data_IF_052412716504
#
_entry.id   IF_052412716504
#
_cell.length_a   1.000
_cell.length_b   1.000
_cell.length_c   1.000
_cell.angle_alpha   90.00
_cell.angle_beta   90.00
_cell.angle_gamma   90.00
#
_symmetry.space_group_name_H-M   'P 1'
#
loop_
_entity.id
_entity.type
_entity.pdbx_description
1 polymer ?
#
# COMPACT_ATOMS: atom_id res chain seq x y z
N UNK A 1 -19.18 70.72 54.67
CA UNK A 1 -18.08 69.97 53.23
C UNK A 1 -17.24 69.39 53.20
N UNK A 2 -17.24 68.43 52.28
CA UNK A 2 -16.15 67.50 52.05
C UNK A 2 -16.61 65.99 53.14
N UNK A 3 -16.95 64.98 51.67
CA UNK A 3 -16.86 63.73 52.09
C UNK A 3 -15.55 62.67 52.15
N UNK A 4 -15.33 61.65 52.45
CA UNK A 4 -14.83 60.72 52.06
C UNK A 4 -15.26 59.48 52.09
N UNK A 5 -15.23 58.26 50.51
CA UNK A 5 -16.18 57.31 50.76
C UNK A 5 -15.06 56.05 50.95
N UNK A 6 -16.09 55.02 51.37
CA UNK A 6 -15.03 53.66 51.22
C UNK A 6 -14.63 53.16 50.07
N UNK A 7 -13.22 52.79 50.51
CA UNK A 7 -12.68 51.68 49.43
C UNK A 7 -13.20 50.36 49.87
N UNK A 8 -13.42 49.52 48.48
CA UNK A 8 -13.68 48.36 48.61
C UNK A 8 -12.55 47.50 48.00
N UNK A 9 -11.72 47.07 48.55
CA UNK A 9 -10.35 46.28 47.46
C UNK A 9 -10.78 44.75 46.94
N UNK A 10 -11.36 44.72 45.54
CA UNK A 10 -11.42 43.94 44.61
C UNK A 10 -10.64 42.76 44.08
N UNK A 11 -9.95 42.04 44.32
CA UNK A 11 -9.18 41.08 44.23
C UNK A 11 -9.30 40.53 42.84
N UNK A 12 -8.74 41.06 41.90
CA UNK A 12 -8.95 40.29 40.59
C UNK A 12 -8.53 38.98 40.24
N UNK A 13 -9.18 38.12 40.24
CA UNK A 13 -8.08 36.99 39.81
C UNK A 13 -8.13 36.61 37.96
N UNK A 14 -7.19 37.25 37.41
CA UNK A 14 -7.18 36.82 36.26
C UNK A 14 -6.81 35.35 35.75
N UNK A 15 -7.97 34.40 35.43
CA UNK A 15 -8.20 33.12 34.85
C UNK A 15 -7.57 32.83 33.53
N UNK A 16 -5.97 32.71 33.34
CA UNK A 16 -5.46 32.68 32.13
C UNK A 16 -6.43 31.24 31.65
N UNK A 17 -6.81 31.82 30.39
CA UNK A 17 -7.61 30.93 29.61
C UNK A 17 -6.83 30.62 28.51
N UNK A 18 -6.22 29.24 28.57
CA UNK A 18 -5.23 28.80 26.98
C UNK A 18 -6.40 28.90 25.97
N UNK A 19 -6.71 29.54 24.62
CA UNK A 19 -7.46 28.85 23.99
C UNK A 19 -7.29 27.51 23.35
N UNK A 20 -8.05 26.35 23.62
CA UNK A 20 -8.20 25.47 22.76
C UNK A 20 -8.10 25.45 21.42
N UNK A 21 -6.99 25.09 20.86
CA UNK A 21 -6.86 25.12 19.64
C UNK A 21 -7.24 24.14 18.92
N UNK A 22 -8.15 25.33 17.95
CA UNK A 22 -9.45 24.07 17.12
C UNK A 22 -8.94 23.09 16.43
N UNK A 23 -8.18 21.60 16.72
CA UNK A 23 -8.05 20.85 15.88
C UNK A 23 -8.50 20.99 14.29
N UNK A 24 -8.22 21.78 13.18
CA UNK A 24 -8.33 21.40 12.10
C UNK A 24 -8.73 20.37 11.70
N UNK A 25 -9.87 20.29 11.51
CA UNK A 25 -10.52 18.99 10.51
C UNK A 25 -8.95 18.38 9.97
N UNK A 26 -9.17 16.94 9.77
CA UNK A 26 -7.58 16.58 9.10
C UNK A 26 -8.23 16.76 7.42
N UNK A 27 -7.21 17.41 6.59
CA UNK A 27 -7.79 17.31 5.22
C UNK A 27 -8.25 15.97 4.95
N UNK A 28 -9.29 16.15 3.71
CA UNK A 28 -10.12 15.22 3.28
C UNK A 28 -9.19 14.00 2.30
N UNK A 29 -8.07 14.41 2.62
CA UNK A 29 -6.91 13.11 1.92
C UNK A 29 -6.30 12.01 3.25
N UNK A 30 -6.63 13.32 4.76
CA UNK A 30 -6.29 12.13 5.71
C UNK A 30 -7.11 10.92 6.18
N UNK A 31 -7.04 10.11 5.67
CA UNK A 31 -7.61 8.70 5.62
C UNK A 31 -6.91 7.94 6.24
N UNK A 32 -7.59 7.41 7.74
CA UNK A 32 -6.46 6.26 8.52
C UNK A 32 -4.79 6.28 8.87
N UNK A 33 -4.71 8.25 8.96
CA UNK A 33 -3.35 8.62 9.40
C UNK A 33 -2.77 9.12 9.00
N UNK A 34 -2.59 9.13 7.78
CA UNK A 34 -1.52 9.41 6.39
C UNK A 34 -2.60 10.61 5.49
N UNK A 35 -1.80 11.71 4.93
CA UNK A 35 -2.08 12.30 4.52
C UNK A 35 -1.64 11.59 2.91
N UNK A 36 -2.40 11.77 1.89
CA UNK A 36 -2.47 10.52 0.66
C UNK A 36 -3.20 8.95 0.81
N UNK A 37 -3.73 8.51 1.98
CA UNK A 37 -4.65 7.17 2.10
C UNK A 37 -5.34 6.79 0.91
N UNK A 38 -5.49 6.98 -0.16
CA UNK A 38 -6.55 6.89 -1.31
C UNK A 38 -6.54 5.36 -1.43
N UNK A 39 -7.78 4.96 -2.42
CA UNK A 39 -7.69 3.66 -2.87
C UNK A 39 -6.37 3.57 -3.30
N UNK A 40 -5.83 4.32 -3.64
CA UNK A 40 -4.56 4.20 -5.18
C UNK A 40 -2.97 4.37 -5.03
N UNK A 41 -2.61 4.87 -3.66
CA UNK A 41 -1.95 5.26 -3.33
C UNK A 41 -0.54 5.28 -2.47
N UNK A 42 0.49 4.58 -2.83
CA UNK A 42 1.23 4.21 -4.06
C UNK A 42 1.01 2.44 -4.41
N UNK A 43 0.40 1.82 -3.12
CA UNK A 43 0.40 0.65 -3.37
C UNK A 43 -1.40 0.64 -3.02
N UNK A 44 -2.34 -0.25 -3.76
CA UNK A 44 -3.43 0.05 -3.41
C UNK A 44 -4.30 -0.66 -2.17
N UNK A 45 -5.23 -0.41 -1.43
CA UNK A 45 -5.72 -0.51 -0.30
C UNK A 45 -5.67 -1.89 -0.19
N UNK A 46 -6.49 -2.36 -1.16
CA UNK A 46 -6.99 -3.92 -0.83
C UNK A 46 -5.23 -4.58 -0.94
N UNK A 47 -4.16 -4.28 -1.40
CA UNK A 47 -3.01 -5.18 -1.56
C UNK A 47 -2.65 -4.93 0.15
N UNK A 48 -2.41 -3.60 1.02
CA UNK A 48 -2.64 -3.35 2.25
C UNK A 48 -3.15 -4.64 3.20
N UNK A 49 -4.08 -4.61 2.80
CA UNK A 49 -5.26 -5.50 3.50
C UNK A 49 -5.22 -6.57 3.27
N UNK A 50 -4.99 -7.03 2.07
CA UNK A 50 -5.06 -8.49 1.75
C UNK A 50 -4.27 -9.64 2.96
N UNK A 51 -4.88 -11.01 3.15
CA UNK A 51 -4.17 -11.83 3.81
C UNK A 51 -3.45 -13.09 2.55
N UNK A 52 -4.03 -12.61 1.47
CA UNK A 52 -3.64 -13.69 0.47
C UNK A 52 -2.29 -13.36 0.13
N UNK A 53 -1.20 -14.44 -0.38
CA UNK A 53 0.34 -14.66 -0.38
C UNK A 53 0.12 -14.29 -1.67
N UNK A 54 1.99 -14.06 -2.43
CA UNK A 54 1.93 -13.37 -3.65
C UNK A 54 1.53 -14.46 -5.06
N UNK A 55 1.52 -15.82 -4.52
CA UNK A 55 1.37 -16.99 -5.36
C UNK A 55 -0.46 -16.70 -5.31
N UNK A 56 -1.12 -16.87 -4.64
CA UNK A 56 -2.77 -17.00 -4.67
C UNK A 56 -3.10 -15.44 -5.52
N UNK A 57 -2.60 -14.25 -4.83
CA UNK A 57 -2.82 -13.52 -6.44
C UNK A 57 -2.10 -13.56 -7.66
N UNK A 58 -1.15 -13.91 -8.20
CA UNK A 58 -0.50 -14.65 -9.37
C UNK A 58 -1.73 -15.33 -9.83
N UNK A 59 -1.97 -16.56 -9.17
CA UNK A 59 -3.21 -17.64 -9.85
C UNK A 59 -4.33 -16.60 -9.70
N UNK A 60 -4.79 -15.59 -9.13
CA UNK A 60 -6.34 -15.19 -9.41
C UNK A 60 -5.92 -14.10 -10.59
N UNK A 61 -4.71 -13.51 -10.83
CA UNK A 61 -4.04 -13.18 -12.64
C UNK A 61 -4.46 -13.59 -13.27
N UNK A 62 -4.21 -15.07 -13.42
CA UNK A 62 -3.67 -16.27 -13.87
C UNK A 62 -5.10 -16.19 -14.40
N UNK A 63 -6.19 -16.42 -13.64
CA UNK A 63 -7.51 -16.79 -14.20
C UNK A 63 -8.59 -16.07 -14.47
N UNK A 64 -8.66 -14.18 -13.94
CA UNK A 64 -9.16 -13.64 -13.47
C UNK A 64 -9.24 -12.47 -14.87
N UNK A 65 -7.51 -12.10 -15.07
CA UNK A 65 -7.40 -11.48 -15.78
C UNK A 65 -5.86 -11.67 -16.77
N UNK A 66 -6.31 -13.05 -17.71
CA UNK A 66 -5.09 -13.63 -18.22
C UNK A 66 -4.01 -13.03 -19.14
N UNK A 67 -4.36 -12.10 -19.83
CA UNK A 67 -3.62 -11.19 -20.81
C UNK A 67 -3.05 -10.64 -19.80
N UNK A 68 -3.03 -10.12 -18.40
CA UNK A 68 -2.32 -9.02 -17.88
C UNK A 68 -0.91 -10.15 -17.44
N UNK A 69 -1.63 -11.80 -16.47
CA UNK A 69 -0.91 -12.44 -15.78
C UNK A 69 0.28 -12.75 -17.51
N UNK A 70 -0.18 -13.08 -18.53
CA UNK A 70 0.58 -13.20 -19.50
C UNK A 70 1.94 -12.53 -19.91
N UNK A 71 1.74 -10.64 -19.62
CA UNK A 71 1.98 -9.78 -19.79
C UNK A 71 3.38 -9.45 -18.52
N UNK A 72 2.60 -9.94 -17.39
CA UNK A 72 3.96 -9.78 -16.37
C UNK A 72 4.97 -11.00 -16.17
N UNK A 73 4.39 -12.04 -16.26
CA UNK A 73 5.10 -13.43 -16.42
C UNK A 73 6.21 -13.13 -17.96
N UNK A 74 5.70 -12.95 -18.56
CA UNK A 74 7.09 -12.17 -19.37
C UNK A 74 8.00 -11.34 -19.76
N UNK A 75 7.53 -9.79 -18.94
CA UNK A 75 8.33 -9.55 -18.45
C UNK A 75 9.11 -10.03 -16.96
N UNK A 76 8.63 -10.83 -16.34
CA UNK A 76 9.27 -11.15 -15.14
C UNK A 76 10.59 -12.41 -15.76
N UNK A 77 10.30 -13.07 -16.75
CA UNK A 77 10.86 -13.82 -17.33
C UNK A 77 12.44 -13.74 -18.35
N UNK A 78 11.72 -12.42 -18.38
CA UNK A 78 13.32 -11.79 -19.62
C UNK A 78 14.27 -11.25 -18.73
N UNK A 79 14.20 -10.93 -17.87
CA UNK A 79 15.20 -10.44 -16.81
C UNK A 79 16.30 -11.27 -16.03
N UNK A 80 15.97 -13.07 -16.68
CA UNK A 80 16.90 -14.16 -15.87
C UNK A 80 16.40 -14.68 -14.36
N UNK A 81 17.27 -15.46 -14.41
CA UNK A 81 16.77 -16.41 -12.69
C UNK A 81 17.60 -15.75 -11.95
N UNK A 82 18.68 -14.50 -11.74
CA UNK A 82 18.88 -14.09 -10.48
C UNK A 82 17.48 -12.67 -10.03
N UNK A 83 17.03 -12.14 -10.93
CA UNK A 83 16.00 -11.09 -11.13
C UNK A 83 14.70 -11.58 -10.98
N UNK A 84 14.62 -13.11 -11.19
CA UNK A 84 13.45 -13.78 -10.76
C UNK A 84 12.84 -14.11 -9.25
N UNK A 85 14.15 -14.64 -8.88
CA UNK A 85 14.47 -15.14 -7.27
C UNK A 85 14.25 -14.10 -6.54
N UNK A 86 14.83 -12.68 -6.92
CA UNK A 86 15.09 -11.28 -5.80
C UNK A 86 13.51 -10.95 -6.49
N UNK A 87 12.57 -10.75 -7.42
CA UNK A 87 11.54 -10.38 -7.63
C UNK A 87 10.63 -11.44 -6.30
N UNK A 88 11.05 -12.89 -6.47
CA UNK A 88 10.29 -13.69 -5.78
C UNK A 88 10.32 -13.05 -4.04
N UNK A 89 11.03 -13.09 -3.38
CA UNK A 89 11.66 -12.95 -2.17
C UNK A 89 11.18 -11.32 -1.75
N UNK A 90 10.65 -10.47 -2.60
CA UNK A 90 10.74 -9.03 -2.59
C UNK A 90 9.47 -8.74 -2.11
N UNK A 91 8.71 -10.06 -3.06
CA UNK A 91 7.43 -9.86 -2.79
C UNK A 91 6.75 -10.76 -2.00
N UNK A 92 7.47 -12.08 -1.80
CA UNK A 92 7.81 -12.71 0.02
C UNK A 92 7.29 -11.89 0.67
N UNK A 93 8.52 -11.03 0.82
CA UNK A 93 8.71 -10.20 2.16
C UNK A 93 7.77 -9.61 2.26
N UNK A 94 7.09 -8.66 1.14
CA UNK A 94 5.95 -7.82 1.28
C UNK A 94 4.64 -8.04 2.11
N UNK A 95 4.19 -9.49 1.24
CA UNK A 95 3.13 -9.70 1.46
C UNK A 95 3.37 -11.05 3.28
N UNK A 96 4.58 -11.02 3.52
CA UNK A 96 4.30 -11.70 4.65
C UNK A 96 4.54 -10.64 6.30
N UNK A 97 4.60 -9.39 6.07
CA UNK A 97 4.52 -8.19 6.52
C UNK A 97 2.98 -8.06 7.14
N UNK A 98 2.68 -7.72 8.62
CA UNK A 98 1.14 -7.38 8.49
C UNK A 98 0.49 -6.75 7.84
N UNK A 99 -0.84 -6.80 7.10
CA UNK A 99 -1.56 -6.72 6.86
C UNK A 99 -2.08 -5.67 7.41
N UNK A 100 -2.67 -3.84 6.74
CA UNK A 100 -3.07 -2.81 7.16
C UNK A 100 -2.50 -1.45 6.41
N UNK A 101 -3.42 -0.68 6.73
CA UNK A 101 -3.56 0.55 6.36
C UNK A 101 -2.65 1.59 7.04
N UNK A 102 -2.34 1.20 7.91
CA UNK A 102 -0.70 1.55 8.77
C UNK A 102 -0.12 0.36 9.33
N UNK A 103 1.44 1.16 9.42
CA UNK A 103 2.05 0.00 9.37
C UNK A 103 3.05 -0.77 8.52
N UNK A 104 3.91 -1.55 9.03
CA UNK A 104 4.88 -1.89 8.07
C UNK A 104 4.81 -1.88 6.30
N UNK A 105 3.67 -2.14 5.88
CA UNK A 105 3.13 -2.59 4.32
C UNK A 105 2.66 -0.72 4.01
N UNK A 106 2.05 -0.22 5.05
CA UNK A 106 2.12 0.95 4.34
C UNK A 106 2.94 2.07 4.67
N UNK A 107 3.94 1.46 5.84
CA UNK A 107 5.10 1.92 5.73
C UNK A 107 6.22 2.09 4.05
N UNK A 108 6.32 0.60 3.86
CA UNK A 108 7.05 0.67 2.53
C UNK A 108 6.08 1.03 1.37
N UNK A 109 4.75 1.31 1.26
CA UNK A 109 4.36 1.72 0.28
C UNK A 109 4.90 3.67 0.23
N UNK A 110 4.72 4.22 1.66
CA UNK A 110 5.27 5.51 1.73
C UNK A 110 6.94 5.40 0.92
N UNK A 111 7.68 4.62 1.05
CA UNK A 111 9.06 4.38 0.83
C UNK A 111 8.85 3.90 -0.81
N UNK A 112 8.14 3.12 -1.10
CA UNK A 112 8.39 3.15 -3.20
C UNK A 112 7.56 4.38 -4.18
N UNK A 113 7.01 5.30 -2.79
CA UNK A 113 6.54 6.90 -3.48
C UNK A 113 7.75 7.44 -3.96
N UNK A 114 8.33 7.53 -2.95
CA UNK A 114 9.75 8.17 -2.93
C UNK A 114 10.53 7.88 -3.73
N UNK A 115 11.49 8.41 -4.57
CA UNK A 115 12.56 8.74 -6.03
C UNK A 115 13.47 7.98 -5.27
N UNK A 116 13.36 6.37 -6.03
CA UNK A 116 14.32 4.82 -5.82
C UNK A 116 13.84 4.53 -4.58
N UNK A 117 12.55 4.12 -4.10
CA UNK A 117 11.93 3.41 -2.58
C UNK A 117 12.36 1.99 -2.82
N UNK A 118 12.81 1.27 -3.91
CA UNK A 118 13.18 -0.40 -4.02
C UNK A 118 14.48 -0.17 -4.67
N UNK A 119 15.78 -0.62 -4.10
CA UNK A 119 17.08 -0.85 -5.17
C UNK A 119 16.34 -1.99 -6.03
N UNK A 120 15.50 -2.75 -5.95
CA UNK A 120 15.02 -3.47 -7.58
C UNK A 120 14.71 -2.97 -8.19
N UNK A 121 13.93 -1.77 -8.32
CA UNK A 121 13.29 -0.80 -9.16
C UNK A 121 14.26 -0.24 -10.36
N UNK A 122 15.81 -0.49 -9.73
CA UNK A 122 17.02 0.11 -10.37
C UNK A 122 17.05 -1.06 -11.44
N UNK A 123 16.95 -1.84 -11.21
CA UNK A 123 17.44 -3.33 -12.07
C UNK A 123 16.05 -4.13 -13.15
N UNK A 124 14.74 -3.65 -12.20
CA UNK A 124 13.35 -4.00 -12.88
C UNK A 124 12.45 -3.24 -12.59
N UNK A 125 12.25 -2.12 -12.87
CA UNK A 125 11.08 -0.86 -12.77
C UNK A 125 9.94 -1.18 -12.65
N UNK A 126 9.40 -2.50 -13.24
CA UNK A 126 8.52 -3.07 -13.52
C UNK A 126 8.19 -4.45 -12.12
N UNK A 127 9.31 -5.15 -11.99
CA UNK A 127 9.11 -5.76 -10.64
C UNK A 127 7.72 -6.09 -10.10
N UNK A 128 7.04 -5.42 -9.29
CA UNK A 128 5.68 -5.54 -8.70
C UNK A 128 4.56 -5.15 -9.45
N UNK A 129 4.21 -4.46 -10.72
CA UNK A 129 3.49 -3.71 -11.52
C UNK A 129 2.20 -4.60 -11.51
N UNK A 130 1.99 -5.70 -11.82
CA UNK A 130 1.12 -6.60 -11.55
C UNK A 130 0.11 -6.46 -10.27
N UNK A 131 0.85 -6.41 -9.01
CA UNK A 131 0.43 -6.21 -8.11
C UNK A 131 -0.18 -4.46 -7.13
N UNK A 132 0.62 -3.83 -8.24
CA UNK A 132 0.72 -2.23 -7.17
C UNK A 132 0.05 -1.13 -8.51
N UNK A 133 0.50 -1.70 -9.87
CA UNK A 133 0.03 -0.45 -10.44
C UNK A 133 -1.62 -0.79 -11.28
N UNK A 134 -1.93 -2.09 -11.56
CA UNK A 134 -3.13 -2.10 -12.37
C UNK A 134 -4.16 -1.94 -11.56
N UNK A 135 -4.91 -0.81 -11.11
CA UNK A 135 -5.81 -1.28 -10.04
C UNK A 135 -7.17 -2.22 -10.63
N UNK A 136 -7.65 -1.98 -11.46
CA UNK A 136 -8.79 -2.62 -12.19
C UNK A 136 -8.16 -4.60 -11.61
N UNK A 137 -7.33 -4.44 -12.26
CA UNK A 137 -6.61 -6.07 -12.46
C UNK A 137 -6.29 -6.59 -10.16
N UNK A 138 -5.83 -5.35 -9.88
CA UNK A 138 -5.44 -5.76 -8.26
C UNK A 138 -6.57 -5.64 -7.69
N UNK A 139 -7.78 -5.07 -7.97
CA UNK A 139 -9.02 -5.40 -7.19
C UNK A 139 -9.76 -6.74 -7.33
N UNK A 140 -9.74 -7.46 -9.21
CA UNK A 140 -10.08 -8.83 -9.21
C UNK A 140 -9.05 -9.97 -8.33
N UNK A 141 -8.20 -9.17 -8.29
CA UNK A 141 -6.85 -10.04 -7.72
C UNK A 141 -6.86 -10.64 -6.07
N UNK A 142 -7.58 -9.44 -5.77
CA UNK A 142 -7.44 -9.32 -4.28
C UNK A 142 -9.04 -10.00 -3.55
N UNK A 143 -9.91 -10.27 -4.74
CA UNK A 143 -11.49 -10.24 -4.65
C UNK A 143 -11.51 -11.68 -4.78
N UNK A 144 -10.55 -12.75 -5.47
CA UNK A 144 -10.58 -13.98 -5.73
C UNK A 144 -9.33 -14.95 -5.45
N UNK A 145 -8.49 -14.44 -4.41
CA UNK A 145 -7.30 -15.10 -4.09
C UNK A 145 -7.52 -15.69 -3.20
N UNK A 146 -8.33 -15.74 -2.46
CA UNK A 146 -8.66 -16.90 -1.66
C UNK A 146 -9.00 -18.28 -2.18
N UNK A 147 -9.42 -18.13 -3.24
CA UNK A 147 -10.27 -19.46 -4.27
C UNK A 147 -8.90 -20.23 -4.44
N UNK A 148 -7.58 -19.76 -4.25
CA UNK A 148 -6.47 -20.35 -5.40
C UNK A 148 -5.52 -20.84 -4.00
N UNK A 149 -4.55 -21.82 -3.90
CA UNK A 149 -3.72 -22.88 -3.02
C UNK A 149 -3.05 -21.32 -2.89
N UNK A 150 -2.33 -21.51 -1.44
CA UNK A 150 -1.14 -20.54 -0.37
C UNK A 150 -0.11 -21.67 -0.94
N UNK A 151 0.88 -20.33 -1.62
CA UNK A 151 2.33 -21.07 -1.56
C UNK A 151 2.57 -21.54 -2.83
N UNK A 152 1.55 -21.95 -3.72
CA UNK A 152 2.13 -22.44 -4.99
C UNK A 152 2.85 -22.18 -6.00
N UNK A 153 3.79 -22.36 -5.83
CA UNK A 153 5.35 -22.21 -6.75
C UNK A 153 4.84 -22.03 -7.79
N UNK A 154 3.93 -22.81 -8.84
CA UNK A 154 3.91 -23.23 -10.11
C UNK A 154 3.04 -21.72 -10.74
N UNK A 155 2.33 -21.08 -9.67
CA UNK A 155 1.75 -19.57 -10.07
C UNK A 155 2.84 -18.45 -10.79
N UNK A 156 4.53 -18.79 -10.59
CA UNK A 156 5.50 -18.22 -10.72
C UNK A 156 5.35 -18.64 -12.68
N UNK A 157 5.18 -19.56 -12.96
CA UNK A 157 5.29 -20.17 -14.32
C UNK A 157 4.73 -19.89 -15.32
N UNK A 158 4.75 -20.11 -16.83
CA UNK A 158 3.69 -19.89 -17.58
C UNK A 158 2.09 -20.34 -17.88
N UNK A 159 1.32 -20.20 -18.05
CA UNK A 159 0.17 -21.05 -18.23
C UNK A 159 0.49 -21.63 -19.38
N UNK A 160 -0.04 -23.12 -19.36
CA UNK A 160 0.06 -23.69 -20.79
C UNK A 160 -0.52 -23.64 -22.10
N UNK A 161 -1.96 -23.10 -21.46
CA UNK A 161 -2.28 -22.18 -22.98
C UNK A 161 -2.06 -20.81 -23.15
N UNK A 162 -0.72 -20.24 -22.28
CA UNK A 162 -0.28 -18.68 -22.49
C UNK A 162 0.07 -19.12 -24.04
N UNK A 163 0.35 -17.75 -24.87
CA UNK A 163 0.26 -17.97 -26.39
C UNK A 163 1.66 -17.30 -26.35
N UNK A 164 2.60 -17.47 -25.41
CA UNK A 164 3.74 -16.26 -25.18
C UNK A 164 4.68 -17.63 -24.21
N UNK A 165 3.95 -19.05 -24.33
CA UNK A 165 4.86 -20.47 -23.26
C UNK A 165 5.83 -21.07 -24.46
N UNK A 166 5.52 -20.54 -25.89
CA UNK A 166 6.38 -21.37 -26.90
C UNK A 166 7.31 -20.97 -27.30
N UNK A 167 7.65 -19.35 -26.82
CA UNK A 167 8.90 -18.55 -27.76
C UNK A 167 10.03 -18.05 -27.60
#
# INVERSE_FOLDING_TARGET
MAKISAGLLAFGATALSFPAAAVADPPPDYIDGYVHSTDEYPIPRKMLLTTCTAEQLLDAAKFETPMEFDRYIMEYKKHGEDLDQRTQERLHWFFSLPPGVTGPRRDFSEHMAATFGDPLDVLYTDYAKLFVNNKGVVAKMAENCSKYPRDDQSAWDWRDDSPVAYN
#
